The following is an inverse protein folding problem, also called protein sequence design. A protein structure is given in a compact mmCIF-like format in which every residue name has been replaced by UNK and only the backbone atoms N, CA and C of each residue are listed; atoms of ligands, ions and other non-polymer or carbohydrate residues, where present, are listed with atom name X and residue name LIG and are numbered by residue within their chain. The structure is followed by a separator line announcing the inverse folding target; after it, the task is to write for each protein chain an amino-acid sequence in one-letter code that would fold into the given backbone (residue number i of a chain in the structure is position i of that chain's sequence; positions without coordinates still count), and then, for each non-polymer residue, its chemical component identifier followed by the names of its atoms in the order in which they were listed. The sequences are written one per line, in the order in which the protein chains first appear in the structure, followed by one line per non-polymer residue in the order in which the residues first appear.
data_IF_572016474138
#
_entry.id   IF_572016474138
#
_cell.length_a   1.000
_cell.length_b   1.000
_cell.length_c   1.000
_cell.angle_alpha   90.00
_cell.angle_beta   90.00
_cell.angle_gamma   90.00
#
_symmetry.space_group_name_H-M   'P 1'
#
loop_
_entity.id
_entity.type
_entity.pdbx_description
1 polymer ?
#
# COMPACT_ATOMS: atom_id res chain seq x y z
N UNK A 1 17.53 -5.96 12.76
CA UNK A 1 18.38 -4.75 12.13
C UNK A 1 18.11 -3.26 12.40
N UNK A 2 19.39 -2.67 12.78
CA UNK A 2 19.35 -1.24 12.81
C UNK A 2 19.74 -0.07 11.62
N UNK A 3 18.89 -0.04 10.93
CA UNK A 3 19.04 0.23 9.42
C UNK A 3 19.10 1.89 9.68
N UNK A 4 18.81 2.60 10.90
CA UNK A 4 18.96 4.18 11.02
C UNK A 4 21.15 4.13 11.12
N UNK A 5 21.45 2.55 11.36
CA UNK A 5 23.24 2.68 11.28
C UNK A 5 23.79 2.79 9.72
N UNK A 6 22.94 2.50 9.14
CA UNK A 6 23.16 2.40 7.57
C UNK A 6 23.55 3.56 7.07
N UNK A 7 24.68 4.02 6.25
CA UNK A 7 25.11 5.38 5.68
C UNK A 7 25.15 5.26 4.20
N UNK A 8 25.53 4.00 3.58
CA UNK A 8 25.30 3.92 2.13
C UNK A 8 24.99 2.91 1.68
N UNK A 9 24.72 2.79 0.26
CA UNK A 9 24.16 1.53 -0.53
C UNK A 9 24.64 0.48 -0.20
N UNK A 10 25.85 0.38 -0.21
CA UNK A 10 27.21 -0.76 -0.10
C UNK A 10 26.78 -1.41 1.54
N UNK A 11 26.41 -0.55 2.63
CA UNK A 11 26.31 -0.90 3.70
C UNK A 11 25.00 -1.60 3.90
N UNK A 12 24.22 -1.44 3.21
CA UNK A 12 22.51 -1.57 3.36
C UNK A 12 22.54 -2.95 2.32
N UNK A 13 23.46 -2.90 1.00
CA UNK A 13 23.53 -5.07 0.68
C UNK A 13 24.54 -5.64 1.39
N UNK A 14 25.54 -5.17 1.98
CA UNK A 14 26.29 -5.90 2.93
C UNK A 14 25.06 -6.32 4.33
N UNK A 15 24.45 -5.89 4.96
CA UNK A 15 23.53 -6.26 5.60
C UNK A 15 22.27 -7.46 5.62
N UNK A 16 22.79 -7.64 4.34
CA UNK A 16 21.54 -8.50 3.66
C UNK A 16 20.24 -8.03 3.35
N UNK A 17 19.79 -6.59 3.31
CA UNK A 17 18.57 -6.03 3.11
C UNK A 17 18.39 -6.80 1.67
N UNK A 18 17.25 -7.33 1.45
CA UNK A 18 16.31 -7.98 -0.04
C UNK A 18 15.18 -6.78 -0.41
N UNK A 19 15.57 -6.29 -0.96
CA UNK A 19 14.40 -5.32 -1.92
C UNK A 19 13.37 -6.15 -2.06
N UNK A 20 11.82 -5.62 -1.88
CA UNK A 20 10.68 -5.81 -2.53
C UNK A 20 10.20 -4.72 -3.47
N UNK A 21 9.03 -6.01 -4.50
CA UNK A 21 8.69 -4.78 -5.54
C UNK A 21 7.45 -3.97 -4.80
N UNK A 22 6.99 -3.00 -5.16
CA UNK A 22 6.45 -2.21 -5.09
C UNK A 22 4.98 -3.14 -5.06
N UNK A 23 4.79 -3.53 -5.56
CA UNK A 23 3.60 -4.84 -5.49
C UNK A 23 3.53 -5.12 -4.26
N UNK A 24 4.50 -5.80 -3.80
CA UNK A 24 4.83 -6.97 -2.76
C UNK A 24 4.68 -5.87 -1.25
N UNK A 25 5.02 -4.72 -1.66
CA UNK A 25 4.89 -3.88 -0.60
C UNK A 25 3.71 -3.25 -0.12
N UNK A 26 3.22 -2.51 -1.13
CA UNK A 26 1.78 -2.19 -1.11
C UNK A 26 0.86 -3.30 -0.89
N UNK A 27 1.01 -4.75 -1.02
CA UNK A 27 0.15 -5.93 -0.55
C UNK A 27 0.79 -6.44 0.92
N UNK A 28 1.59 -5.70 1.47
CA UNK A 28 2.06 -6.29 2.56
C UNK A 28 1.51 -5.20 3.57
N UNK A 29 1.42 -4.21 3.46
CA UNK A 29 1.19 -3.15 4.06
C UNK A 29 -0.64 -3.11 4.20
N UNK A 30 -1.28 -3.31 3.12
CA UNK A 30 -2.78 -3.93 3.25
C UNK A 30 -3.16 -4.88 4.12
N UNK A 31 -1.90 -6.24 4.40
CA UNK A 31 -2.24 -7.18 5.04
C UNK A 31 -1.93 -6.95 6.26
N UNK A 32 -0.82 -5.65 6.78
CA UNK A 32 -0.82 -5.35 8.36
C UNK A 32 -1.93 -5.00 9.08
N UNK A 33 -2.64 -3.83 7.31
CA UNK A 33 -3.35 -3.09 8.51
C UNK A 33 -4.79 -3.84 8.40
N UNK A 34 -5.38 -5.15 7.69
CA UNK A 34 -6.14 -5.96 7.59
C UNK A 34 -6.50 -6.84 9.15
N UNK A 35 -5.38 -7.21 9.76
CA UNK A 35 -4.65 -7.68 10.68
C UNK A 35 -4.95 -6.92 12.02
N UNK A 36 -4.24 -5.64 12.09
CA UNK A 36 -4.61 -4.82 12.80
C UNK A 36 -6.18 -4.00 13.34
N UNK A 37 -6.73 -4.51 12.37
CA UNK A 37 -8.30 -3.90 12.30
C UNK A 37 -8.25 -2.51 11.76
N UNK A 38 -7.66 -1.84 10.77
CA UNK A 38 -7.39 -0.60 10.67
C UNK A 38 -7.97 -0.17 9.34
N UNK A 39 -8.25 0.67 9.50
CA UNK A 39 -9.34 1.26 7.81
C UNK A 39 -7.86 1.80 7.15
N UNK A 40 -7.79 1.03 6.00
CA UNK A 40 -6.45 1.15 4.83
C UNK A 40 -6.69 2.16 3.68
N UNK A 41 -8.13 2.61 3.97
CA UNK A 41 -8.23 4.73 3.39
C UNK A 41 -9.13 5.31 3.96
N UNK A 42 -8.42 6.11 5.20
CA UNK A 42 -8.98 6.79 6.27
C UNK A 42 -9.61 7.75 5.64
N UNK A 43 -10.67 8.20 5.95
CA UNK A 43 -10.81 9.51 5.22
C UNK A 43 -11.91 9.92 4.01
N UNK A 44 -11.91 8.47 3.46
CA UNK A 44 -12.47 7.83 2.57
C UNK A 44 -14.08 7.63 2.42
N UNK A 45 -15.20 8.67 2.47
CA UNK A 45 -16.59 8.37 3.29
C UNK A 45 -16.96 7.53 1.83
N UNK A 46 -17.76 6.50 2.26
CA UNK A 46 -18.58 5.64 1.16
C UNK A 46 -17.57 4.88 0.42
N UNK A 47 -18.35 3.78 -0.49
CA UNK A 47 -17.67 2.51 -1.17
C UNK A 47 -17.07 1.41 -0.35
N UNK A 48 -17.80 1.44 0.83
CA UNK A 48 -16.98 0.52 1.64
C UNK A 48 -17.67 -0.75 0.99
N UNK A 49 -18.53 -0.84 0.25
CA UNK A 49 -19.47 -2.42 -0.08
C UNK A 49 -19.27 -1.92 -1.70
N UNK A 50 -18.22 -0.95 -2.70
CA UNK A 50 -17.81 -1.32 -4.16
C UNK A 50 -16.53 -0.97 -4.43
N UNK A 51 -16.01 0.27 -4.10
CA UNK A 51 -14.55 0.52 -5.27
C UNK A 51 -13.48 -0.22 -4.18
N UNK A 52 -13.95 -0.24 -2.48
CA UNK A 52 -12.86 -0.44 -1.48
C UNK A 52 -12.46 -2.22 -1.54
N UNK A 53 -13.49 -2.68 -1.31
CA UNK A 53 -13.45 -4.35 -1.39
C UNK A 53 -12.74 -4.85 -2.91
N UNK A 54 -13.30 -3.78 -3.88
CA UNK A 54 -12.50 -4.52 -5.16
C UNK A 54 -10.86 -3.95 -5.12
N UNK A 55 -10.50 -2.92 -5.06
CA UNK A 55 -9.53 -2.21 -4.70
C UNK A 55 -8.71 -3.55 -3.62
N UNK A 56 -9.31 -3.81 -2.78
CA UNK A 56 -8.45 -4.67 -1.62
C UNK A 56 -8.33 -5.83 -2.03
N UNK A 57 -8.87 -6.84 -2.87
CA UNK A 57 -8.94 -7.75 -3.63
C UNK A 57 -7.86 -7.85 -4.99
N UNK A 58 -8.20 -6.43 -5.69
CA UNK A 58 -6.91 -6.08 -6.76
C UNK A 58 -5.64 -6.19 -6.09
N UNK A 59 -5.17 -5.88 -4.85
CA UNK A 59 -3.66 -5.26 -4.17
C UNK A 59 -3.41 -6.47 -3.68
N UNK A 60 -4.45 -7.42 -2.63
CA UNK A 60 -3.94 -8.58 -2.56
C UNK A 60 -3.93 -9.91 -3.79
N UNK A 61 -4.53 -9.62 -5.11
CA UNK A 61 -3.87 -10.19 -6.44
C UNK A 61 -2.53 -9.88 -6.79
N UNK A 62 -1.59 -8.63 -6.33
CA UNK A 62 -0.81 -7.74 -6.88
C UNK A 62 -1.50 -7.74 -8.35
N UNK A 63 -2.55 -7.29 -9.27
CA UNK A 63 -3.21 -6.82 -10.22
C UNK A 63 -2.91 -5.07 -10.16
N UNK A 64 -2.74 -4.72 -11.50
CA UNK A 64 -2.82 -3.37 -12.19
C UNK A 64 -3.67 -2.85 -12.10
N UNK A 65 -3.97 -1.63 -11.34
CA UNK A 65 -5.62 -0.54 -10.84
C UNK A 65 -5.45 0.96 -11.55
N UNK A 66 -6.80 0.59 -12.18
CA UNK A 66 -6.78 1.82 -12.55
C UNK A 66 -8.25 2.50 -12.03
N UNK A 67 -8.36 4.02 -11.68
CA UNK A 67 -9.09 4.72 -11.19
C UNK A 67 -9.70 5.42 -12.15
N UNK A 68 -11.06 5.44 -12.27
CA UNK A 68 -11.64 6.04 -13.30
C UNK A 68 -13.09 6.64 -12.39
N UNK A 69 -13.24 7.83 -12.85
CA UNK A 69 -14.91 9.01 -12.65
C UNK A 69 -14.42 10.03 -12.00
N UNK A 70 -15.28 10.79 -11.81
CA UNK A 70 -15.14 12.40 -11.70
C UNK A 70 -14.57 12.82 -10.75
N UNK A 71 -13.96 14.51 -11.02
CA UNK A 71 -13.30 15.06 -10.46
C UNK A 71 -14.12 15.20 -8.61
N UNK A 72 -13.10 15.21 -8.01
CA UNK A 72 -13.40 15.19 -6.25
C UNK A 72 -13.70 14.00 -5.77
N UNK A 73 -13.55 12.49 -6.40
CA UNK A 73 -14.60 11.57 -5.93
C UNK A 73 -13.03 10.30 -5.49
N UNK A 74 -12.20 11.00 -4.28
CA UNK A 74 -11.39 10.55 -3.79
C UNK A 74 -10.70 9.69 -4.47
N UNK A 75 -10.00 9.35 -5.76
CA UNK A 75 -9.22 8.78 -6.46
C UNK A 75 -7.87 8.59 -6.04
N UNK A 76 -6.87 10.39 -5.98
CA UNK A 76 -5.65 10.50 -5.42
C UNK A 76 -5.68 10.15 -4.29
N UNK A 77 -6.76 10.19 -3.32
CA UNK A 77 -6.40 10.01 -1.74
C UNK A 77 -6.28 8.29 -1.40
N UNK A 78 -7.00 7.91 -2.31
CA UNK A 78 -6.78 5.63 -2.38
C UNK A 78 -5.81 5.47 -2.62
N UNK A 79 -5.51 5.99 -3.65
CA UNK A 79 -3.59 6.03 -4.38
C UNK A 79 -2.44 5.96 -3.23
N UNK A 80 -2.85 7.19 -2.60
CA UNK A 80 -1.68 7.86 -1.85
C UNK A 80 -1.73 6.64 -0.50
N UNK A 81 -3.09 6.36 -0.27
CA UNK A 81 -3.16 6.11 1.53
C UNK A 81 -2.40 4.48 1.27
N UNK A 82 -2.05 3.82 0.09
CA UNK A 82 -1.57 2.50 -0.36
C UNK A 82 -0.05 2.45 0.11
N UNK A 83 0.83 3.61 0.13
CA UNK A 83 1.69 3.31 0.44
C UNK A 83 2.37 3.73 1.60
N UNK A 84 1.63 3.59 2.59
CA UNK A 84 1.61 3.92 4.17
C UNK A 84 1.34 2.85 5.07
#
# INVERSE_FOLDING_TARGET
MNVQAIKTLGQLKASGYQPKSIKEEVRDNLIAAIRNKENPFPGVMGYDDTVIPDTERALLSRHNILFLGLRGQAKTRMARQMVH
#
